data_IF_467461865861
#
_entry.id   IF_467461865861
#
_cell.length_a   1.000
_cell.length_b   1.000
_cell.length_c   1.000
_cell.angle_alpha   90.00
_cell.angle_beta   90.00
_cell.angle_gamma   90.00
#
_symmetry.space_group_name_H-M   'P 1'
#
loop_
_entity.id
_entity.type
_entity.pdbx_description
1 polymer ?
#
# COMPACT_ATOMS: atom_id res chain seq x y z
N UNK A 1 -11.89 11.73 -7.93
CA UNK A 1 -10.66 10.62 -7.20
C UNK A 1 -9.44 10.99 -7.06
N UNK A 2 -9.33 10.20 -6.09
CA UNK A 2 -8.11 10.71 -5.72
C UNK A 2 -7.07 9.27 -5.68
N UNK A 3 -5.83 9.18 -6.33
CA UNK A 3 -5.12 8.27 -6.50
C UNK A 3 -3.87 8.34 -6.00
N UNK A 4 -3.48 7.30 -5.26
CA UNK A 4 -1.67 7.08 -4.54
C UNK A 4 -1.02 6.26 -4.46
N UNK A 5 0.46 6.37 -4.41
CA UNK A 5 1.17 5.15 -4.50
C UNK A 5 1.84 5.02 -3.32
N UNK A 6 1.51 3.70 -2.62
CA UNK A 6 2.08 3.78 -1.30
C UNK A 6 3.39 2.57 -1.43
N UNK A 7 4.35 2.98 -0.69
CA UNK A 7 5.39 2.05 -0.82
C UNK A 7 5.60 0.99 0.70
N UNK A 8 5.66 -0.07 0.43
CA UNK A 8 5.50 -1.18 1.68
C UNK A 8 6.81 -1.44 1.61
N UNK A 9 7.57 -1.88 2.88
CA UNK A 9 8.57 -2.43 3.35
C UNK A 9 7.77 -3.45 4.11
N UNK A 10 8.11 -4.50 3.36
CA UNK A 10 8.03 -5.82 4.34
C UNK A 10 9.14 -6.29 5.57
N UNK A 11 8.67 -7.12 6.10
CA UNK A 11 9.54 -8.28 7.26
C UNK A 11 10.68 -9.29 6.19
N UNK A 12 11.71 -9.69 6.57
CA UNK A 12 12.60 -10.33 5.44
C UNK A 12 11.70 -11.54 5.40
N UNK A 13 11.09 -12.19 3.90
CA UNK A 13 10.57 -13.09 3.51
C UNK A 13 8.86 -13.15 3.71
N UNK A 14 8.01 -11.70 4.04
CA UNK A 14 7.10 -11.64 3.68
C UNK A 14 6.27 -11.28 2.62
N UNK A 15 7.10 -10.81 1.92
CA UNK A 15 6.65 -9.34 0.69
C UNK A 15 5.37 -10.64 -0.06
N UNK A 16 5.52 -11.88 -0.17
CA UNK A 16 4.91 -12.87 -0.99
C UNK A 16 3.38 -12.64 0.22
N UNK A 17 3.20 -12.93 1.02
CA UNK A 17 1.84 -12.54 2.27
C UNK A 17 1.61 -11.62 2.16
N UNK A 18 2.32 -10.82 2.22
CA UNK A 18 1.85 -9.41 2.36
C UNK A 18 1.23 -9.05 1.23
N UNK A 19 1.56 -8.96 0.24
CA UNK A 19 1.22 -8.73 -1.12
C UNK A 19 -0.27 -9.19 -1.28
N UNK A 20 -0.34 -10.39 -0.72
CA UNK A 20 -1.85 -10.67 -0.94
C UNK A 20 -2.49 -10.01 -0.63
N UNK A 21 -2.52 -10.01 1.00
CA UNK A 21 -3.24 -9.12 1.90
C UNK A 21 -3.58 -8.16 1.38
N UNK A 22 -2.53 -7.41 0.86
CA UNK A 22 -3.15 -6.21 0.42
C UNK A 22 -4.17 -6.18 -0.70
N UNK A 23 -3.78 -6.86 -1.58
CA UNK A 23 -4.43 -6.95 -3.00
C UNK A 23 -6.71 -7.27 -2.48
N UNK A 24 -6.34 -7.79 -1.49
CA UNK A 24 -7.88 -7.85 -0.55
C UNK A 24 -7.94 -6.70 -0.08
N UNK A 25 -7.56 -5.49 0.07
CA UNK A 25 -8.36 -4.14 -0.21
C UNK A 25 -9.22 -3.63 -0.86
N UNK A 26 -10.22 -3.15 -0.37
CA UNK A 26 -11.26 -2.74 -1.90
C UNK A 26 -10.34 -1.58 -2.43
N UNK A 27 -9.73 -0.53 -1.67
CA UNK A 27 -9.64 0.52 -2.18
C UNK A 27 -8.38 0.92 -3.03
N UNK A 28 -7.74 -0.69 -2.99
CA UNK A 28 -6.48 -0.77 -3.97
C UNK A 28 -6.38 -1.70 -5.04
N UNK A 29 -5.96 -0.73 -6.05
CA UNK A 29 -5.93 -1.51 -7.62
C UNK A 29 -5.41 -2.23 -8.15
N UNK A 30 -3.74 -1.97 -7.30
CA UNK A 30 -3.19 -2.63 -8.02
C UNK A 30 -1.79 -2.74 -6.65
N UNK A 31 -1.26 -4.10 -6.74
CA UNK A 31 -0.05 -4.32 -5.58
C UNK A 31 0.91 -5.25 -6.70
N UNK A 32 2.45 -4.71 -6.11
CA UNK A 32 3.07 -5.18 -6.87
C UNK A 32 4.13 -5.86 -6.11
N UNK A 33 4.60 -6.75 -6.00
CA UNK A 33 6.60 -6.63 -5.30
C UNK A 33 7.58 -7.06 -6.36
N UNK A 34 8.19 -5.62 -5.76
CA UNK A 34 9.17 -5.39 -6.48
C UNK A 34 10.99 -5.48 -5.58
N UNK A 35 11.55 -4.71 -6.64
CA UNK A 35 13.39 -5.23 -5.78
C UNK A 35 13.64 -3.81 -5.84
N UNK A 36 14.11 -3.25 -4.42
CA UNK A 36 14.38 -2.28 -4.14
C UNK A 36 14.56 -1.99 -2.89
N UNK A 37 14.13 -0.43 -2.31
CA UNK A 37 14.40 -0.29 -0.94
C UNK A 37 12.94 -0.65 -0.33
N UNK A 38 11.97 -0.72 -1.41
CA UNK A 38 11.11 -1.11 -0.74
C UNK A 38 9.91 -2.78 -1.55
N UNK A 39 9.39 -3.28 -0.73
CA UNK A 39 9.21 -4.62 -1.35
C UNK A 39 8.24 -4.85 -2.24
N UNK A 40 7.19 -3.75 -2.00
CA UNK A 40 5.95 -3.79 -2.85
C UNK A 40 5.84 -2.17 -3.07
N UNK A 41 4.89 -2.00 -4.12
CA UNK A 41 4.21 -0.62 -4.58
C UNK A 41 2.65 -0.95 -4.82
N UNK A 42 2.20 -0.15 -4.17
CA UNK A 42 0.09 -0.50 -4.58
C UNK A 42 0.10 1.21 -4.78
N UNK A 43 -1.11 0.55 -5.47
CA UNK A 43 -1.73 1.79 -6.18
C UNK A 43 -3.16 1.29 -5.93
N UNK A 44 -3.78 3.07 -5.02
CA UNK A 44 -4.94 2.91 -4.49
C UNK A 44 -5.55 4.08 -4.75
N UNK A 45 -6.92 3.62 -5.09
CA UNK A 45 -7.86 5.20 -5.24
C UNK A 45 -8.85 4.84 -4.06
N UNK A 46 -9.25 6.27 -3.71
CA UNK A 46 -10.35 6.79 -2.67
C UNK A 46 -11.29 8.29 -3.14
N UNK A 47 -12.24 8.81 -2.47
CA UNK A 47 -12.71 9.75 -3.24
C UNK A 47 -12.42 10.93 -2.80
N UNK A 48 -11.58 10.85 -1.29
CA UNK A 48 -10.59 12.18 -1.52
C UNK A 48 -9.63 11.95 -0.57
N UNK A 49 -8.61 12.83 -0.29
CA UNK A 49 -7.16 12.70 0.02
C UNK A 49 -6.68 11.90 1.98
N UNK A 50 -8.41 12.07 2.27
CA UNK A 50 -8.36 12.04 3.62
C UNK A 50 -8.74 10.31 3.93
N UNK A 51 -9.71 9.76 2.73
CA UNK A 51 -9.86 8.56 2.66
C UNK A 51 -8.97 7.65 2.31
N UNK A 52 -7.85 8.05 1.64
CA UNK A 52 -6.82 7.26 1.06
C UNK A 52 -5.53 7.29 2.40
N UNK A 53 -5.60 8.19 2.76
CA UNK A 53 -4.65 8.02 4.01
C UNK A 53 -5.04 7.43 5.36
N UNK A 54 -6.30 7.73 5.65
CA UNK A 54 -7.14 7.31 6.75
C UNK A 54 -7.11 5.69 6.65
N UNK A 55 -8.10 5.47 5.42
CA UNK A 55 -8.76 4.43 5.15
C UNK A 55 -7.60 3.43 4.74
N UNK A 56 -6.95 3.60 3.86
CA UNK A 56 -5.81 2.60 3.18
C UNK A 56 -4.80 2.71 3.63
N UNK A 57 -4.16 3.99 3.52
CA UNK A 57 -2.57 3.64 4.63
C UNK A 57 -2.68 3.22 5.80
N UNK A 58 -3.56 3.21 6.33
CA UNK A 58 -3.48 2.97 7.79
C UNK A 58 -3.73 1.62 8.19
N UNK A 59 -4.70 1.75 7.14
CA UNK A 59 -4.96 -0.22 6.85
C UNK A 59 -3.83 -1.09 6.84
N UNK A 60 -3.32 -0.28 5.61
CA UNK A 60 -1.97 -1.48 5.53
C UNK A 60 -0.92 -1.71 6.22
N UNK A 61 -0.83 -0.96 7.32
CA UNK A 61 0.18 -0.92 8.18
C UNK A 61 0.40 -1.46 9.34
N UNK A 62 -1.20 -2.01 9.50
CA UNK A 62 -2.06 -2.92 10.13
C UNK A 62 -1.56 -4.82 9.79
N UNK A 63 -1.08 -4.75 8.51
CA UNK A 63 -1.08 -5.81 7.75
C UNK A 63 0.06 -6.46 8.70
N UNK A 64 0.17 -7.69 9.54
CA UNK A 64 0.84 -8.32 9.67
C UNK A 64 1.84 -8.76 8.49
N UNK A 65 3.33 -8.19 8.73
CA UNK A 65 4.28 -8.37 7.71
C UNK A 65 4.95 -7.49 7.41
N UNK A 66 4.19 -6.43 7.66
CA UNK A 66 4.59 -4.55 7.11
C UNK A 66 5.53 -4.22 8.08
N UNK A 67 6.75 -3.75 8.13
CA UNK A 67 7.80 -2.80 8.28
C UNK A 67 7.55 -1.21 8.08
N UNK A 68 7.23 -0.97 7.38
CA UNK A 68 7.27 0.86 7.15
C UNK A 68 6.47 1.00 5.64
N UNK A 69 5.72 2.00 5.59
CA UNK A 69 5.07 2.38 4.34
C UNK A 69 5.19 3.84 4.09
N UNK A 70 5.40 4.51 3.05
CA UNK A 70 5.32 6.01 2.57
C UNK A 70 4.50 5.64 1.64
N UNK A 71 3.39 6.98 1.71
CA UNK A 71 2.66 7.29 1.02
C UNK A 71 2.95 8.43 0.29
N UNK A 72 2.49 8.62 -1.31
CA UNK A 72 2.55 9.71 -2.31
C UNK A 72 1.13 9.58 -2.76
N UNK A 73 0.60 11.28 -2.00
CA UNK A 73 -0.52 11.34 -3.25
C UNK A 73 -0.20 12.04 -4.27
N UNK A 74 -1.23 11.51 -5.33
CA UNK A 74 -0.71 12.11 -6.57
C UNK A 74 -1.83 13.68 -6.90
N UNK A 75 -1.16 14.77 -7.56
CA UNK A 75 -1.25 15.99 -7.58
C UNK A 75 -2.09 15.96 -8.90
N UNK A 76 -1.80 15.50 -9.45
CA UNK A 76 -2.15 15.34 -10.86
C UNK A 76 -3.10 14.24 -11.94
#
# INVERSE_FOLDING_TARGET
MVRAFILVKTSPGEAATVVEAVRGEAAVEEAHVVAGQYDIIVEAVGGEVYDVIDGVATGLRDVDGVADTRTYICLE
#
